data_IF_991381289708
#
_entry.id   IF_991381289708
#
_cell.length_a   1.000
_cell.length_b   1.000
_cell.length_c   1.000
_cell.angle_alpha   90.00
_cell.angle_beta   90.00
_cell.angle_gamma   90.00
#
_symmetry.space_group_name_H-M   'P 1'
#
loop_
_entity.id
_entity.type
_entity.pdbx_description
1 polymer ?
#
# COMPACT_ATOMS: atom_id res chain seq x y z
N UNK A 1 -20.28 -53.23 -14.91
CA UNK A 1 -20.04 -51.26 -15.01
C UNK A 1 -19.18 -50.61 -13.98
N UNK A 2 -18.89 -50.01 -14.10
CA UNK A 2 -17.55 -49.16 -13.25
C UNK A 2 -17.24 -48.12 -14.48
N UNK A 3 -17.90 -47.18 -14.54
CA UNK A 3 -17.84 -46.15 -15.33
C UNK A 3 -16.15 -45.06 -14.94
N UNK A 4 -15.83 -44.80 -15.67
CA UNK A 4 -14.67 -43.67 -16.04
C UNK A 4 -14.72 -42.59 -15.00
N UNK A 5 -14.50 -42.69 -13.72
CA UNK A 5 -14.13 -40.91 -13.04
C UNK A 5 -12.78 -40.30 -13.43
N UNK A 6 -12.17 -40.15 -15.05
CA UNK A 6 -11.30 -39.41 -15.49
C UNK A 6 -12.22 -37.76 -14.83
N UNK A 7 -11.38 -37.27 -13.49
CA UNK A 7 -11.45 -35.98 -12.99
C UNK A 7 -10.89 -35.23 -14.51
N UNK A 8 -11.65 -34.54 -15.24
CA UNK A 8 -11.47 -33.92 -16.25
C UNK A 8 -10.96 -32.33 -15.07
N UNK A 9 -10.09 -32.49 -14.70
CA UNK A 9 -8.87 -31.09 -14.53
C UNK A 9 -9.43 -30.48 -15.85
N UNK A 10 -10.48 -29.47 -15.56
CA UNK A 10 -10.01 -28.64 -16.45
C UNK A 10 -8.96 -28.07 -16.65
N UNK A 11 -8.34 -28.74 -17.88
CA UNK A 11 -6.88 -28.37 -18.52
C UNK A 11 -7.38 -26.90 -19.13
N UNK A 12 -7.43 -25.65 -18.48
CA UNK A 12 -7.41 -24.79 -18.89
C UNK A 12 -5.86 -24.27 -19.67
N UNK A 13 -6.03 -24.60 -20.81
CA UNK A 13 -5.01 -24.07 -21.70
C UNK A 13 -4.78 -22.16 -21.56
N UNK A 14 -3.62 -22.33 -20.97
CA UNK A 14 -3.84 -21.36 -20.75
C UNK A 14 -2.83 -20.58 -22.18
N UNK A 15 -2.77 -19.86 -22.95
CA UNK A 15 -2.35 -19.02 -24.33
C UNK A 15 -1.12 -18.59 -23.62
N UNK A 16 -0.37 -18.77 -24.79
CA UNK A 16 0.59 -17.42 -24.82
C UNK A 16 0.56 -16.18 -24.85
N UNK A 17 -0.55 -15.96 -25.21
CA UNK A 17 -0.95 -14.52 -24.76
C UNK A 17 -1.41 -14.13 -23.40
N UNK A 18 -2.47 -15.22 -22.61
CA UNK A 18 -2.86 -15.35 -21.77
C UNK A 18 -1.66 -15.15 -20.82
N UNK A 19 -0.60 -15.58 -20.82
CA UNK A 19 0.40 -15.63 -19.93
C UNK A 19 1.24 -14.35 -19.78
N UNK A 20 1.22 -13.49 -20.99
CA UNK A 20 1.59 -12.61 -21.11
C UNK A 20 0.82 -11.07 -20.10
N UNK A 21 -1.02 -11.57 -20.56
CA UNK A 21 -1.70 -11.04 -19.81
C UNK A 21 -1.68 -10.90 -18.41
N UNK A 22 -1.16 -12.44 -17.86
CA UNK A 22 -1.23 -12.75 -16.85
C UNK A 22 0.34 -12.16 -15.98
N UNK A 23 1.45 -11.71 -16.70
CA UNK A 23 2.75 -11.29 -16.49
C UNK A 23 2.46 -9.92 -16.08
N UNK A 24 1.38 -9.29 -16.98
CA UNK A 24 1.74 -7.65 -17.01
C UNK A 24 0.08 -7.71 -16.02
N UNK A 25 -0.48 -8.19 -15.71
CA UNK A 25 -1.43 -8.32 -14.56
C UNK A 25 -0.69 -8.07 -13.19
N UNK A 26 -0.05 -9.15 -12.93
CA UNK A 26 1.13 -9.32 -11.90
C UNK A 26 2.37 -8.23 -11.72
N UNK A 27 2.75 -7.59 -12.64
CA UNK A 27 3.66 -6.79 -12.41
C UNK A 27 2.76 -4.91 -12.08
N UNK A 28 1.56 -5.13 -12.97
CA UNK A 28 0.77 -3.99 -12.12
C UNK A 28 0.49 -4.17 -11.06
N UNK A 29 -0.37 -5.04 -10.42
CA UNK A 29 -1.09 -5.09 -8.82
C UNK A 29 0.50 -5.30 -8.06
N UNK A 30 1.40 -5.31 -7.95
CA UNK A 30 2.62 -5.33 -6.96
C UNK A 30 2.99 -3.44 -7.44
N UNK A 31 3.25 -2.87 -8.85
CA UNK A 31 3.13 -1.60 -8.47
C UNK A 31 1.54 -0.87 -7.59
N UNK A 32 0.95 -1.43 -7.99
CA UNK A 32 -0.33 -0.94 -7.05
C UNK A 32 -0.30 -0.68 -5.86
N UNK A 33 -0.11 -2.19 -5.55
CA UNK A 33 0.15 -2.02 -4.11
C UNK A 33 1.32 -1.24 -3.42
N UNK A 34 2.46 -1.20 -4.44
CA UNK A 34 3.64 -0.29 -3.63
C UNK A 34 3.46 1.33 -3.20
N UNK A 35 2.13 1.52 -4.26
CA UNK A 35 2.06 3.15 -4.62
C UNK A 35 0.67 2.89 -3.24
N UNK A 36 -0.13 2.11 -2.82
CA UNK A 36 -0.92 2.12 -1.56
C UNK A 36 -0.41 1.87 -0.20
N UNK A 37 0.66 1.67 -0.22
CA UNK A 37 1.56 1.72 1.20
C UNK A 37 2.46 2.84 1.19
N UNK A 38 3.16 3.58 0.11
CA UNK A 38 3.47 4.64 -0.04
C UNK A 38 2.59 5.60 0.24
N UNK A 39 1.17 6.03 -0.33
CA UNK A 39 0.23 7.08 -0.02
C UNK A 39 -0.35 6.75 2.00
N UNK A 40 -0.21 5.26 1.98
CA UNK A 40 -0.53 5.67 3.65
C UNK A 40 0.24 5.52 4.32
N UNK A 41 1.76 5.55 3.96
CA UNK A 41 2.72 6.09 4.96
C UNK A 41 2.59 7.82 4.76
N UNK A 42 2.45 8.51 3.68
CA UNK A 42 2.25 10.08 3.79
C UNK A 42 1.05 9.91 4.47
N UNK A 43 -0.16 9.73 4.25
CA UNK A 43 -1.38 9.84 5.08
C UNK A 43 -1.18 9.59 6.93
N UNK A 44 0.06 9.06 7.48
CA UNK A 44 0.20 9.00 8.36
C UNK A 44 1.58 9.84 9.27
N UNK A 45 2.07 10.25 8.40
CA UNK A 45 3.08 11.49 8.58
C UNK A 45 2.46 12.41 8.74
N UNK A 46 1.15 12.55 7.50
CA UNK A 46 0.63 14.28 7.59
C UNK A 46 -0.89 13.87 8.96
N UNK A 47 -1.13 13.01 9.45
CA UNK A 47 -1.49 13.13 10.86
C UNK A 47 -0.61 13.44 11.86
N UNK A 48 0.13 12.67 11.68
CA UNK A 48 1.69 13.64 13.11
C UNK A 48 1.79 14.22 13.01
N UNK A 49 1.99 15.22 11.61
CA UNK A 49 2.01 16.97 11.84
C UNK A 49 0.84 17.55 12.02
N UNK A 50 -0.71 17.17 11.70
CA UNK A 50 -1.76 17.32 12.23
C UNK A 50 -2.10 17.46 13.56
N UNK A 51 -1.63 16.30 14.13
CA UNK A 51 -1.42 16.48 15.80
C UNK A 51 -0.48 17.20 16.39
N UNK A 52 0.74 17.19 16.08
CA UNK A 52 1.80 17.91 16.61
C UNK A 52 1.55 19.70 16.48
N UNK A 53 0.52 19.91 15.28
CA UNK A 53 0.42 21.23 15.38
C UNK A 53 -1.29 21.46 16.06
N UNK A 54 -2.21 20.61 16.30
CA UNK A 54 -3.30 20.82 17.42
C UNK A 54 -2.52 20.58 18.97
N UNK A 55 -1.40 19.83 18.97
CA UNK A 55 -0.71 20.08 20.61
C UNK A 55 0.01 21.50 20.41
N UNK A 56 0.71 21.82 19.30
CA UNK A 56 0.71 23.09 19.58
C UNK A 56 -0.10 24.33 19.73
N UNK A 57 -1.24 23.98 19.17
CA UNK A 57 -2.07 25.39 19.31
C UNK A 57 -2.98 25.07 20.86
N UNK A 58 -2.71 24.21 21.56
CA UNK A 58 -3.30 24.21 22.89
C UNK A 58 -2.25 24.10 24.11
N UNK A 59 -0.87 24.85 23.85
CA UNK A 59 0.20 25.50 24.00
C UNK A 59 -0.91 26.98 24.88
N UNK A 60 -0.53 26.69 26.30
CA UNK A 60 -0.80 28.38 26.81
C UNK A 60 0.11 29.27 26.72
N UNK A 61 1.22 29.45 26.55
CA UNK A 61 2.57 30.17 26.47
C UNK A 61 3.17 30.32 25.20
N UNK A 62 1.71 31.17 24.21
CA UNK A 62 2.15 31.06 22.82
C UNK A 62 2.93 32.61 22.67
N UNK A 63 3.67 32.78 23.68
CA UNK A 63 4.46 34.28 23.72
C UNK A 63 6.18 33.02 23.71
N UNK A 64 6.17 32.14 24.10
CA UNK A 64 7.85 31.19 24.24
C UNK A 64 7.90 31.02 22.91
N UNK A 65 9.24 31.04 22.44
CA UNK A 65 9.62 30.30 21.57
C UNK A 65 9.90 28.76 21.61
N UNK A 66 9.12 27.93 20.88
CA UNK A 66 9.11 26.32 20.54
C UNK A 66 10.47 25.89 20.13
N UNK A 67 11.23 25.26 20.53
CA UNK A 67 12.84 24.77 20.02
C UNK A 67 11.87 23.57 18.97
N UNK A 68 12.67 23.60 17.74
CA UNK A 68 12.24 22.20 16.40
C UNK A 68 13.65 21.87 16.21
N UNK A 69 13.26 20.87 16.07
CA UNK A 69 15.21 19.41 15.73
C UNK A 69 14.82 19.86 14.44
N UNK A 70 15.82 20.56 13.97
CA UNK A 70 16.28 20.85 12.41
C UNK A 70 16.94 19.47 11.73
N UNK A 71 17.76 18.44 12.88
CA UNK A 71 17.98 17.26 12.46
C UNK A 71 17.78 16.43 13.66
N UNK A 72 16.19 15.26 12.53
CA UNK A 72 16.24 13.77 13.47
C UNK A 72 17.00 13.10 12.62
N UNK A 73 17.97 12.80 13.32
CA UNK A 73 19.04 11.35 12.47
C UNK A 73 18.63 9.77 12.94
#
# INVERSE_FOLDING_TARGET
MAATMKNAESDVHVTFEDQQKINKFARHNAKLQDLKDEVTLEKKLLQNLEDALDELLLLEDNDKPIPYPLFML
#
